data_IF_154862702194
#
_entry.id   IF_154862702194
#
_cell.length_a   1.000
_cell.length_b   1.000
_cell.length_c   1.000
_cell.angle_alpha   90.00
_cell.angle_beta   90.00
_cell.angle_gamma   90.00
#
_symmetry.space_group_name_H-M   'P 1'
#
loop_
_entity.id
_entity.type
_entity.pdbx_description
1 polymer ?
#
# COMPACT_ATOMS: atom_id res chain seq x y z
N UNK A 1 12.79 -10.70 -4.91
CA UNK A 1 13.22 -9.72 -5.65
C UNK A 1 13.50 -8.34 -4.24
N UNK A 2 14.04 -7.56 -4.40
CA UNK A 2 13.93 -6.68 -3.44
C UNK A 2 13.70 -5.81 -3.69
N UNK A 3 13.25 -5.13 -2.28
CA UNK A 3 11.90 -4.20 -2.45
C UNK A 3 12.50 -2.72 -1.97
N UNK A 4 13.46 -1.95 -2.02
CA UNK A 4 14.11 -1.34 -1.13
C UNK A 4 13.95 -0.19 -0.68
N UNK A 5 12.19 0.22 -1.13
CA UNK A 5 11.93 0.95 0.30
C UNK A 5 10.76 -0.03 0.92
N UNK A 6 9.72 -0.34 0.36
CA UNK A 6 9.02 -1.72 1.34
C UNK A 6 9.45 -1.97 2.18
N UNK A 7 10.87 -2.92 2.05
CA UNK A 7 11.48 -3.46 3.58
C UNK A 7 12.29 -2.21 4.68
N UNK A 8 11.62 -0.99 4.22
CA UNK A 8 12.43 -0.16 5.51
C UNK A 8 11.26 0.85 6.06
N UNK A 9 9.46 0.04 5.43
CA UNK A 9 8.45 0.62 6.15
C UNK A 9 7.97 -0.16 6.95
N UNK A 10 8.52 0.19 8.14
CA UNK A 10 7.96 -0.71 9.53
C UNK A 10 6.67 0.28 9.82
N UNK A 11 6.22 1.15 9.74
CA UNK A 11 5.37 1.17 9.87
C UNK A 11 4.34 2.33 9.13
N UNK A 12 2.64 2.87 9.09
CA UNK A 12 2.53 3.87 8.54
C UNK A 12 2.72 5.10 8.67
N UNK A 13 3.39 5.48 10.04
CA UNK A 13 4.41 6.63 10.14
C UNK A 13 5.58 6.98 9.76
N UNK A 14 6.00 6.11 9.09
CA UNK A 14 7.09 6.05 8.03
C UNK A 14 6.79 6.97 6.80
N UNK A 15 5.91 6.99 6.23
CA UNK A 15 4.83 7.49 5.63
C UNK A 15 4.95 8.58 5.58
N UNK A 16 4.59 9.21 6.41
CA UNK A 16 4.49 10.75 6.79
C UNK A 16 5.68 11.48 6.71
N UNK A 17 6.59 10.93 6.47
CA UNK A 17 8.21 11.52 6.15
C UNK A 17 8.73 11.56 4.82
N UNK A 18 8.02 10.73 3.91
CA UNK A 18 8.15 10.20 2.47
C UNK A 18 8.23 11.37 1.67
N UNK A 19 9.26 11.55 0.84
CA UNK A 19 9.02 12.69 -0.76
C UNK A 19 8.00 11.81 -1.39
N UNK A 20 7.66 12.26 -2.20
CA UNK A 20 6.38 12.06 -3.60
C UNK A 20 6.86 11.11 -4.34
N UNK A 21 8.45 11.04 -4.96
CA UNK A 21 9.16 10.33 -5.64
C UNK A 21 8.94 8.98 -4.42
N UNK A 22 9.63 8.92 -3.60
CA UNK A 22 9.66 7.62 -2.31
C UNK A 22 7.72 7.04 -2.37
N UNK A 23 7.31 7.52 -2.18
CA UNK A 23 6.12 7.22 -2.08
C UNK A 23 5.30 6.34 -3.35
N UNK A 24 5.70 6.88 -4.77
CA UNK A 24 5.55 6.38 -6.00
C UNK A 24 6.02 5.01 -6.07
N UNK A 25 7.74 4.76 -5.62
CA UNK A 25 8.44 3.93 -5.95
C UNK A 25 7.70 3.04 -4.52
N UNK A 26 7.56 3.13 -3.42
CA UNK A 26 6.50 2.17 -2.86
C UNK A 26 5.44 1.65 -3.61
N UNK A 27 4.67 2.63 -4.25
CA UNK A 27 3.19 2.13 -5.34
C UNK A 27 3.76 0.85 -6.23
N UNK A 28 4.51 1.46 -6.76
CA UNK A 28 5.67 0.57 -7.59
C UNK A 28 5.61 -1.06 -7.25
N UNK A 29 6.71 -0.68 -5.65
CA UNK A 29 6.99 -2.06 -5.41
C UNK A 29 5.78 -3.03 -4.68
N UNK A 30 4.97 -1.92 -4.06
CA UNK A 30 3.40 -2.74 -3.75
C UNK A 30 2.67 -3.37 -4.87
N UNK A 31 2.78 -3.05 -5.97
CA UNK A 31 2.30 -3.27 -7.57
C UNK A 31 2.57 -4.75 -8.04
N UNK A 32 4.48 -4.70 -7.53
CA UNK A 32 5.19 -6.00 -7.63
C UNK A 32 4.62 -6.94 -7.03
N UNK A 33 4.82 -6.94 -5.61
CA UNK A 33 4.22 -7.81 -4.77
C UNK A 33 3.18 -8.46 -4.83
N UNK A 34 1.73 -7.49 -5.14
CA UNK A 34 0.80 -8.21 -5.38
C UNK A 34 0.46 -8.96 -6.47
N UNK A 35 0.71 -8.18 -7.43
CA UNK A 35 1.02 -9.20 -9.31
C UNK A 35 2.09 -10.35 -8.73
N UNK A 36 3.09 -10.50 -7.87
CA UNK A 36 3.60 -11.52 -7.59
C UNK A 36 2.76 -13.20 -6.73
N UNK A 37 1.99 -12.51 -5.85
CA UNK A 37 1.02 -13.44 -5.52
C UNK A 37 -0.25 -13.62 -6.02
N UNK A 38 -0.42 -13.34 -7.39
CA UNK A 38 -1.46 -13.47 -8.25
C UNK A 38 -0.89 -15.00 -8.81
N UNK A 39 0.80 -15.44 -8.74
CA UNK A 39 0.99 -16.46 -8.91
C UNK A 39 0.62 -17.92 -8.38
N UNK A 40 0.62 -17.45 -6.62
CA UNK A 40 0.23 -18.19 -6.26
C UNK A 40 -1.18 -18.70 -5.81
N UNK A 41 -1.75 -17.60 -5.96
CA UNK A 41 -3.61 -17.19 -5.47
C UNK A 41 -4.37 -16.78 -6.27
N UNK A 42 -5.56 -17.57 -7.19
CA UNK A 42 -6.21 -16.83 -7.40
C UNK A 42 -7.27 -16.05 -6.19
N UNK A 43 -7.46 -15.00 -6.44
CA UNK A 43 -8.19 -13.87 -5.83
C UNK A 43 -8.45 -12.69 -6.86
N UNK A 44 -9.70 -11.97 -6.61
CA UNK A 44 -10.03 -10.44 -6.69
C UNK A 44 -9.11 -9.47 -6.43
N UNK A 45 -8.01 -9.44 -7.71
CA UNK A 45 -6.75 -8.60 -7.33
C UNK A 45 -7.03 -6.99 -7.58
N UNK A 46 -7.61 -6.86 -8.48
CA UNK A 46 -8.00 -5.63 -9.75
C UNK A 46 -8.32 -4.79 -8.94
N UNK A 47 -9.00 -4.82 -7.89
CA UNK A 47 -9.44 -4.04 -6.58
C UNK A 47 -8.49 -2.99 -6.14
N UNK A 48 -7.30 -3.95 -5.69
CA UNK A 48 -6.76 -3.97 -4.73
C UNK A 48 -5.20 -3.46 -5.35
N UNK A 49 -5.17 -3.58 -6.91
CA UNK A 49 -3.94 -2.88 -7.83
C UNK A 49 -4.69 -1.60 -7.95
N UNK A 50 -5.86 -1.28 -7.54
CA UNK A 50 -6.73 0.36 -8.37
C UNK A 50 -6.71 1.25 -6.77
N UNK A 51 -6.38 0.90 -5.94
CA UNK A 51 -6.25 1.86 -4.07
C UNK A 51 -4.76 1.51 -3.45
N UNK A 52 -3.96 1.27 -4.77
CA UNK A 52 -2.16 1.17 -4.14
C UNK A 52 -2.35 2.94 -3.14
N UNK A 53 -1.99 3.32 -4.47
CA UNK A 53 -1.85 5.33 -4.42
C UNK A 53 -2.92 5.87 -3.07
N UNK A 54 -4.08 5.53 -3.24
CA UNK A 54 -5.21 5.85 -2.52
C UNK A 54 -4.65 5.78 -0.47
N UNK A 55 -4.49 4.07 -0.87
CA UNK A 55 -3.64 3.55 0.56
C UNK A 55 -2.48 4.34 1.05
N UNK A 56 -1.69 4.52 0.36
CA UNK A 56 -0.37 5.65 0.55
C UNK A 56 -0.65 6.67 0.64
N UNK A 57 -1.39 7.50 0.29
CA UNK A 57 -1.97 9.19 0.31
C UNK A 57 -2.62 9.04 1.64
N UNK A 58 -3.83 8.27 2.06
CA UNK A 58 -4.26 8.67 3.48
C UNK A 58 -3.25 7.94 4.29
N UNK A 59 -2.41 6.95 4.27
CA UNK A 59 -1.56 7.23 5.46
C UNK A 59 -0.39 7.75 5.58
N UNK A 60 -0.12 8.58 4.54
CA UNK A 60 0.95 9.49 4.69
C UNK A 60 0.15 10.89 5.21
N UNK A 61 -1.19 11.32 5.09
CA UNK A 61 -0.98 12.44 5.74
C UNK A 61 -2.34 12.03 6.65
N UNK A 62 -3.07 10.63 6.82
CA UNK A 62 -3.75 10.89 8.35
C UNK A 62 -3.10 9.94 9.41
N UNK A 63 -3.00 9.93 10.39
CA UNK A 63 -2.76 9.31 11.86
C UNK A 63 -4.07 8.38 12.20
N UNK A 64 -4.27 7.21 11.62
CA UNK A 64 -5.33 6.21 11.77
C UNK A 64 -4.93 5.14 13.26
N UNK A 65 -3.58 5.78 14.20
CA UNK A 65 -3.99 5.44 15.67
C UNK A 65 -4.86 6.13 16.15
N UNK A 66 -5.04 7.17 15.69
CA UNK A 66 -5.99 8.59 16.31
C UNK A 66 -7.64 8.30 15.91
N UNK A 67 -7.28 8.59 14.23
CA UNK A 67 -8.86 8.80 13.14
C UNK A 67 -9.15 7.37 12.91
N UNK A 68 -10.19 7.20 12.25
CA UNK A 68 -10.58 6.39 11.56
C UNK A 68 -10.34 5.89 10.36
N UNK A 69 -10.44 4.99 9.35
CA UNK A 69 -10.44 4.60 8.35
C UNK A 69 -11.48 3.87 7.91
N UNK A 70 -11.98 4.03 6.96
CA UNK A 70 -13.53 2.73 7.06
C UNK A 70 -13.12 2.64 5.49
N UNK A 71 -13.14 1.24 5.02
CA UNK A 71 -12.66 0.38 3.48
C UNK A 71 -13.92 -0.26 3.53
N UNK A 72 -15.44 0.44 2.69
CA UNK A 72 -16.26 -0.16 2.40
C UNK A 72 -15.94 -1.53 1.45
N UNK A 73 -17.10 -3.08 1.96
CA UNK A 73 -16.46 -4.31 1.51
C UNK A 73 -15.31 -4.73 2.25
N UNK A 74 -14.20 -4.33 1.83
CA UNK A 74 -13.06 -4.49 2.53
C UNK A 74 -12.19 -5.41 1.73
N UNK A 75 -12.59 -5.65 0.19
CA UNK A 75 -11.94 -6.50 -0.37
C UNK A 75 -10.71 -6.47 -1.05
N UNK A 76 -10.62 -4.35 -0.99
CA UNK A 76 -9.42 -4.10 -1.45
C UNK A 76 -8.64 -3.70 -0.22
N UNK A 77 -8.44 -4.45 0.72
CA UNK A 77 -7.60 -3.70 1.29
C UNK A 77 -5.78 -4.43 1.93
N UNK A 78 -5.70 -5.24 0.81
CA UNK A 78 -4.56 -5.94 0.82
C UNK A 78 -3.02 -5.04 0.70
N UNK A 79 -3.13 -4.08 0.13
CA UNK A 79 -2.07 -2.71 0.27
C UNK A 79 -1.78 -2.03 1.52
#
# INVERSE_FOLDING_TARGET
>A
MKFPILERIESAIDLHSMSLPELQQAADEIRQVLCGLLSIRSAHFACNLGVVELCLALHSVFDFRKDRLIWDTGHQIYP
#
